data_IF_530768615674
#
_entry.id   IF_530768615674
#
_cell.length_a   1.000
_cell.length_b   1.000
_cell.length_c   1.000
_cell.angle_alpha   90.00
_cell.angle_beta   90.00
_cell.angle_gamma   90.00
#
_symmetry.space_group_name_H-M   'P 1'
#
loop_
_entity.id
_entity.type
_entity.pdbx_description
1 polymer ?
#
# COMPACT_ATOMS: atom_id res chain seq x y z
N UNK A 1 -9.21 1.45 -26.56
CA UNK A 1 -9.88 0.42 -26.29
C UNK A 1 -10.55 -0.11 -25.16
N UNK A 2 -9.78 0.27 -24.15
CA UNK A 2 -10.20 -0.26 -22.66
C UNK A 2 -11.95 0.72 -22.16
N UNK A 3 -12.31 1.95 -22.83
CA UNK A 3 -13.43 1.94 -22.80
C UNK A 3 -14.46 1.35 -23.41
N UNK A 4 -14.35 1.14 -25.17
CA UNK A 4 -15.31 0.27 -25.87
C UNK A 4 -15.43 -1.09 -25.25
N UNK A 5 -14.52 -1.64 -24.67
CA UNK A 5 -14.43 -2.97 -24.00
C UNK A 5 -15.59 -2.89 -22.54
N UNK A 6 -15.05 -1.71 -22.39
CA UNK A 6 -15.92 -1.18 -20.30
C UNK A 6 -17.07 -0.92 -20.93
N UNK A 7 -17.75 -0.21 -22.11
CA UNK A 7 -18.92 0.12 -22.50
C UNK A 7 -19.65 -1.26 -22.92
N UNK A 8 -19.20 -2.39 -24.29
CA UNK A 8 -19.44 -3.39 -24.28
C UNK A 8 -19.63 -4.64 -23.23
N UNK A 9 -18.76 -4.79 -22.05
CA UNK A 9 -18.59 -5.76 -20.82
C UNK A 9 -20.17 -4.51 -20.13
N UNK A 10 -20.04 -3.74 -20.49
CA UNK A 10 -21.18 -3.05 -19.18
C UNK A 10 -22.44 -3.65 -19.63
N UNK A 11 -22.96 -3.56 -20.74
CA UNK A 11 -23.86 -3.83 -21.22
C UNK A 11 -24.57 -5.26 -22.14
N UNK A 12 -23.51 -5.84 -22.14
CA UNK A 12 -23.13 -7.29 -22.86
C UNK A 12 -23.41 -8.53 -21.05
N UNK A 13 -22.76 -8.25 -20.67
CA UNK A 13 -22.17 -8.94 -19.23
C UNK A 13 -22.82 -8.51 -17.85
N UNK A 14 -23.79 -9.82 -17.34
CA UNK A 14 -23.91 -9.68 -15.46
C UNK A 14 -22.85 -9.50 -14.53
N UNK A 15 -23.21 -9.04 -13.32
CA UNK A 15 -21.81 -8.56 -12.80
C UNK A 15 -21.14 -9.40 -12.24
N UNK A 16 -21.70 -11.52 -11.83
CA UNK A 16 -21.08 -12.18 -11.68
C UNK A 16 -20.44 -12.42 -13.15
N UNK A 17 -20.44 -12.49 -14.08
CA UNK A 17 -19.80 -12.77 -15.11
C UNK A 17 -18.44 -11.60 -15.44
N UNK A 18 -18.78 -10.40 -15.31
CA UNK A 18 -17.43 -9.09 -14.82
C UNK A 18 -16.69 -10.13 -14.07
N UNK A 19 -17.26 -9.73 -12.84
CA UNK A 19 -16.00 -10.26 -11.30
C UNK A 19 -15.27 -11.87 -11.36
N UNK A 20 -16.02 -12.80 -12.26
CA UNK A 20 -15.50 -13.58 -12.92
C UNK A 20 -14.58 -13.92 -13.96
N UNK A 21 -14.32 -12.55 -14.49
CA UNK A 21 -13.29 -12.68 -15.75
C UNK A 21 -12.04 -12.08 -15.41
N UNK A 22 -10.88 -11.92 -15.43
CA UNK A 22 -9.51 -11.61 -14.93
C UNK A 22 -9.48 -10.80 -16.02
N UNK A 23 -9.64 -10.92 -17.05
CA UNK A 23 -9.34 -9.59 -17.86
C UNK A 23 -9.93 -8.75 -18.06
N UNK A 24 -11.03 -8.75 -17.54
CA UNK A 24 -11.94 -7.46 -17.52
C UNK A 24 -11.22 -6.49 -16.12
N UNK A 25 -10.34 -7.05 -15.59
CA UNK A 25 -9.67 -5.98 -14.23
C UNK A 25 -9.58 -4.91 -14.06
N UNK A 26 -8.60 -4.05 -15.70
CA UNK A 26 -8.30 -3.10 -15.62
C UNK A 26 -9.35 -2.18 -16.24
N UNK A 27 -10.53 -3.07 -16.67
CA UNK A 27 -11.72 -2.65 -16.83
C UNK A 27 -12.57 -1.99 -15.67
N UNK A 28 -12.30 -2.49 -14.62
CA UNK A 28 -13.64 -2.41 -13.58
C UNK A 28 -13.96 -1.01 -13.13
N UNK A 29 -12.82 -0.28 -12.88
CA UNK A 29 -13.04 1.15 -12.48
C UNK A 29 -13.79 2.01 -13.40
N UNK A 30 -13.78 1.69 -14.87
CA UNK A 30 -14.28 2.28 -15.58
C UNK A 30 -15.80 1.87 -15.95
N UNK A 31 -16.21 0.42 -16.10
CA UNK A 31 -17.17 -0.43 -15.88
C UNK A 31 -18.12 0.07 -14.91
N UNK A 32 -17.66 0.41 -13.47
CA UNK A 32 -17.84 1.02 -12.37
C UNK A 32 -18.63 2.74 -12.90
N UNK A 33 -17.42 3.39 -13.03
CA UNK A 33 -17.68 4.92 -13.73
C UNK A 33 -18.94 4.75 -14.65
N UNK A 34 -19.83 3.95 -15.67
CA UNK A 34 -20.15 3.93 -16.90
C UNK A 34 -21.68 3.50 -16.35
N UNK A 35 -21.73 2.84 -14.91
CA UNK A 35 -22.94 3.00 -14.16
C UNK A 35 -23.54 4.18 -13.58
N UNK A 36 -22.69 5.46 -13.58
CA UNK A 36 -23.02 6.37 -13.16
C UNK A 36 -23.91 7.37 -13.94
N UNK A 37 -25.13 7.55 -13.24
CA UNK A 37 -25.72 8.61 -13.95
C UNK A 37 -25.90 10.31 -13.44
N UNK A 38 -24.95 10.16 -12.18
CA UNK A 38 -25.14 11.81 -11.30
C UNK A 38 -24.02 12.24 -10.86
N UNK A 39 -23.53 13.56 -11.20
CA UNK A 39 -22.10 13.94 -10.37
C UNK A 39 -22.74 13.72 -8.99
N UNK A 40 -21.39 13.84 -8.39
CA UNK A 40 -20.57 14.09 -6.79
C UNK A 40 -21.15 13.10 -5.88
N UNK A 41 -21.62 11.97 -5.67
CA UNK A 41 -21.38 10.87 -4.06
C UNK A 41 -21.11 9.55 -4.92
N UNK A 42 -20.07 9.21 -4.55
CA UNK A 42 -19.63 7.99 -4.04
C UNK A 42 -20.92 7.02 -4.88
N UNK A 43 -21.48 7.23 -3.35
CA UNK A 43 -22.99 6.41 -3.58
C UNK A 43 -24.19 6.63 -4.61
N UNK A 44 -24.06 7.75 -5.54
CA UNK A 44 -25.05 8.66 -6.60
C UNK A 44 -24.57 7.72 -7.30
N UNK A 45 -23.50 6.60 -7.81
CA UNK A 45 -23.07 5.65 -8.68
C UNK A 45 -23.96 4.81 -8.82
N UNK A 46 -25.19 4.65 -8.02
CA UNK A 46 -25.87 3.41 -7.60
C UNK A 46 -27.20 3.24 -8.28
N UNK A 47 -27.08 4.15 -9.90
CA UNK A 47 -28.86 4.05 -10.55
C UNK A 47 -28.79 3.97 -11.71
N UNK A 48 -29.02 2.64 -11.92
CA UNK A 48 -29.43 1.79 -13.49
C UNK A 48 -29.21 2.79 -14.55
N UNK A 49 -28.87 2.55 -15.46
CA UNK A 49 -29.16 3.43 -16.96
C UNK A 49 -29.33 2.47 -18.22
N UNK A 50 -30.23 1.28 -18.39
CA UNK A 50 -30.86 0.57 -19.20
C UNK A 50 -32.09 0.49 -18.85
N UNK A 51 -33.51 1.43 -19.11
CA UNK A 51 -35.18 1.22 -18.82
C UNK A 51 -35.34 -0.15 -19.39
N UNK A 52 -34.18 -1.05 -20.55
CA UNK A 52 -34.46 -2.17 -20.85
C UNK A 52 -34.23 -3.16 -20.05
N UNK A 53 -33.58 -3.17 -18.92
CA UNK A 53 -33.07 -4.32 -18.00
C UNK A 53 -33.55 -3.99 -16.95
N UNK A 54 -34.42 -4.75 -15.78
CA UNK A 54 -35.30 -4.44 -14.86
C UNK A 54 -34.00 -4.57 -13.42
N UNK A 55 -33.68 -3.44 -13.41
CA UNK A 55 -33.77 -3.04 -11.77
C UNK A 55 -33.16 -3.09 -10.43
N UNK A 56 -32.44 -4.35 -11.03
CA UNK A 56 -31.63 -5.28 -9.84
C UNK A 56 -30.03 -5.45 -9.94
N UNK A 57 -29.44 -5.40 -11.20
CA UNK A 57 -27.87 -5.60 -11.36
C UNK A 57 -27.06 -4.84 -11.35
N UNK A 58 -26.98 -3.53 -11.82
CA UNK A 58 -26.19 -2.35 -11.60
C UNK A 58 -25.51 -1.97 -10.19
N UNK A 59 -26.90 -2.34 -9.17
CA UNK A 59 -26.28 -2.01 -7.46
C UNK A 59 -25.68 -3.14 -6.95
N UNK A 60 -25.60 -4.12 -8.11
CA UNK A 60 -25.17 -5.34 -7.88
C UNK A 60 -23.72 -5.92 -7.76
N UNK A 61 -23.37 -4.86 -8.88
CA UNK A 61 -21.62 -5.23 -8.83
C UNK A 61 -20.97 -4.67 -7.70
N UNK A 62 -21.39 -3.20 -7.46
CA UNK A 62 -20.26 -2.80 -6.59
C UNK A 62 -20.45 -2.97 -4.90
N UNK A 63 -22.13 -3.40 -5.28
CA UNK A 63 -22.68 -4.19 -3.62
C UNK A 63 -21.50 -5.60 -3.59
N UNK A 64 -21.49 -6.02 -4.94
CA UNK A 64 -21.01 -7.18 -4.86
C UNK A 64 -19.77 -6.95 -4.27
N UNK A 65 -18.72 -5.73 -5.02
CA UNK A 65 -17.34 -6.11 -4.83
C UNK A 65 -17.22 -5.53 -3.29
N UNK A 66 -18.24 -4.73 -3.28
CA UNK A 66 -18.34 -3.98 -1.32
C UNK A 66 -18.86 -5.42 -0.42
N UNK A 67 -19.08 -6.56 -0.71
CA UNK A 67 -19.78 -7.52 -0.28
C UNK A 67 -18.45 -8.39 0.22
N UNK A 68 -17.91 -8.51 -1.13
CA UNK A 68 -16.56 -9.44 -1.57
C UNK A 68 -15.18 -8.98 -0.72
N UNK A 69 -15.07 -7.74 -0.37
CA UNK A 69 -15.01 -6.49 0.37
C UNK A 69 -15.08 -6.84 1.66
N UNK A 70 -16.30 -7.07 1.96
CA UNK A 70 -16.71 -7.07 3.64
C UNK A 70 -16.99 -8.74 4.38
N UNK A 71 -16.25 -9.71 2.96
CA UNK A 71 -16.47 -10.81 3.86
C UNK A 71 -15.18 -10.51 4.48
N UNK A 72 -15.59 -11.39 5.88
CA UNK A 72 -14.42 -11.67 7.04
C UNK A 72 -13.12 -12.17 6.70
N UNK A 73 -12.28 -12.38 7.38
CA UNK A 73 -10.98 -13.11 7.54
C UNK A 73 -11.11 -14.31 7.56
N UNK A 74 -12.10 -14.58 8.94
CA UNK A 74 -12.39 -16.11 9.29
C UNK A 74 -12.96 -16.58 8.77
N UNK A 75 -13.83 -16.68 7.15
CA UNK A 75 -14.40 -17.33 6.33
C UNK A 75 -13.32 -17.57 5.22
N UNK A 76 -12.00 -17.15 5.65
CA UNK A 76 -11.19 -17.31 4.07
C UNK A 76 -9.98 -18.48 4.70
N UNK A 77 -9.76 -18.46 6.18
CA UNK A 77 -8.97 -19.42 6.32
C UNK A 77 -9.47 -21.03 6.46
N UNK A 78 -10.95 -20.92 6.25
CA UNK A 78 -10.94 -22.24 5.98
C UNK A 78 -11.02 -22.98 3.82
N UNK A 79 -10.58 -21.89 3.40
CA UNK A 79 -10.82 -22.38 2.18
C UNK A 79 -9.31 -22.45 1.39
N UNK A 80 -8.59 -23.01 2.25
CA UNK A 80 -6.92 -22.18 1.75
C UNK A 80 -6.50 -23.14 1.05
N UNK A 81 -6.46 -23.16 0.16
CA UNK A 81 -5.72 -24.20 -1.59
C UNK A 81 -5.67 -23.38 -2.43
N UNK A 82 -6.50 -22.75 -2.83
CA UNK A 82 -6.37 -22.05 -4.42
C UNK A 82 -6.32 -20.19 -4.41
N UNK A 83 -5.16 -19.66 -4.86
CA UNK A 83 -4.69 -18.83 -5.43
C UNK A 83 -4.72 -17.56 -4.12
N UNK A 84 -3.99 -17.52 -3.43
CA UNK A 84 -3.79 -16.36 -2.08
C UNK A 84 -2.87 -15.80 -2.44
N UNK A 85 -3.68 -14.26 -2.58
CA UNK A 85 -3.21 -12.92 -2.82
C UNK A 85 -3.19 -11.99 -4.29
N UNK A 86 -4.01 -12.34 -5.42
CA UNK A 86 -4.03 -11.59 -6.22
C UNK A 86 -6.04 -11.02 -6.26
N UNK A 87 -6.57 -11.66 -5.72
CA UNK A 87 -7.85 -10.92 -6.12
C UNK A 87 -8.51 -9.75 -5.15
N UNK A 88 -7.61 -9.76 -3.56
CA UNK A 88 -8.45 -8.79 -2.62
C UNK A 88 -7.14 -7.36 -3.10
N UNK A 89 -6.02 -6.95 -3.26
CA UNK A 89 -5.44 -5.90 -3.67
C UNK A 89 -6.11 -5.40 -4.62
N UNK A 90 -6.54 -6.01 -5.63
CA UNK A 90 -7.95 -6.14 -6.93
C UNK A 90 -8.71 -5.03 -6.33
N UNK A 91 -9.29 -5.57 -5.15
CA UNK A 91 -10.74 -4.23 -5.13
C UNK A 91 -10.83 -3.13 -4.37
N UNK A 92 -9.09 -3.31 -3.21
CA UNK A 92 -8.62 -1.92 -2.80
C UNK A 92 -8.52 -0.87 -3.89
N UNK A 93 -7.75 -1.07 -5.03
CA UNK A 93 -7.55 -0.42 -5.44
C UNK A 93 -8.78 0.14 -7.12
N UNK A 94 -9.42 -0.35 -7.53
CA UNK A 94 -11.05 -0.28 -7.60
C UNK A 94 -11.48 0.31 -7.01
N UNK A 95 -11.49 0.49 -5.59
CA UNK A 95 -12.15 1.25 -4.89
C UNK A 95 -11.43 2.59 -4.83
N UNK A 96 -10.15 2.51 -4.75
CA UNK A 96 -9.24 4.16 -4.39
C UNK A 96 -9.26 4.84 -5.81
N UNK A 97 -9.31 3.82 -7.17
CA UNK A 97 -10.08 4.85 -8.13
C UNK A 97 -10.94 4.84 -8.15
N UNK A 98 -12.62 4.35 -8.03
CA UNK A 98 -13.62 5.01 -8.06
C UNK A 98 -14.27 6.17 -7.15
N UNK A 99 -13.10 6.29 -6.05
CA UNK A 99 -13.02 7.30 -5.03
C UNK A 99 -12.34 8.39 -5.31
N UNK A 100 -11.55 8.44 -6.24
CA UNK A 100 -10.98 9.51 -7.10
C UNK A 100 -11.78 9.87 -7.94
N UNK A 101 -12.27 9.43 -8.72
CA UNK A 101 -12.88 9.47 -10.23
C UNK A 101 -13.94 10.13 -9.79
N UNK A 102 -14.65 9.61 -8.85
CA UNK A 102 -15.77 10.01 -7.89
C UNK A 102 -16.25 11.94 -7.48
N UNK A 103 -14.53 11.98 -6.89
CA UNK A 103 -13.98 13.19 -6.33
C UNK A 103 -14.71 13.11 -4.93
N UNK A 104 -15.02 11.49 -4.67
CA UNK A 104 -15.85 11.52 -3.38
C UNK A 104 -14.99 12.18 -1.79
N UNK A 105 -15.81 12.62 -0.98
CA UNK A 105 -15.49 12.46 0.10
C UNK A 105 -15.88 11.65 1.77
N UNK A 106 -15.02 11.44 2.68
CA UNK A 106 -15.04 10.74 3.73
C UNK A 106 -16.88 10.69 4.34
N UNK A 107 -17.90 10.23 4.16
CA UNK A 107 -19.07 10.51 4.71
C UNK A 107 -19.11 9.23 5.51
N UNK A 108 -20.65 8.86 6.38
CA UNK A 108 -20.56 7.49 7.37
C UNK A 108 -21.06 6.35 6.44
N UNK A 109 -21.35 6.31 5.39
CA UNK A 109 -21.54 5.21 4.70
C UNK A 109 -19.87 4.43 4.25
N UNK A 110 -18.83 5.65 3.76
CA UNK A 110 -17.56 5.10 3.42
C UNK A 110 -16.66 4.94 4.35
N UNK A 111 -17.11 5.75 5.45
CA UNK A 111 -16.48 5.07 7.02
C UNK A 111 -16.63 4.03 6.96
N UNK A 112 -18.22 3.99 7.17
CA UNK A 112 -18.58 2.32 7.32
C UNK A 112 -17.50 1.34 6.76
N UNK A 113 -17.68 1.39 5.76
CA UNK A 113 -16.91 0.33 4.42
C UNK A 113 -15.14 0.77 4.99
N UNK A 114 -14.46 1.32 5.26
CA UNK A 114 -13.11 1.90 6.10
C UNK A 114 -12.81 0.78 6.68
N UNK A 115 -13.90 1.23 7.95
CA UNK A 115 -13.85 1.19 9.31
C UNK A 115 -14.15 -0.36 9.56
N UNK A 116 -15.09 -0.81 9.02
CA UNK A 116 -15.50 -2.17 8.94
C UNK A 116 -14.31 -3.51 8.61
N UNK A 117 -13.09 -2.99 7.98
CA UNK A 117 -11.91 -4.05 7.44
C UNK A 117 -10.78 -3.95 8.36
N UNK A 118 -9.73 -4.99 8.43
CA UNK A 118 -8.32 -4.61 9.11
C UNK A 118 -8.08 -3.49 8.85
N UNK A 119 -7.35 -3.11 10.07
CA UNK A 119 -6.60 -1.65 9.85
C UNK A 119 -5.67 -1.62 8.49
N UNK A 120 -4.91 -2.83 8.12
CA UNK A 120 -4.13 -3.30 7.15
C UNK A 120 -4.30 -3.30 6.01
N UNK A 121 -5.53 -2.97 5.30
CA UNK A 121 -5.79 -3.33 3.87
C UNK A 121 -6.12 -2.18 3.16
N UNK A 122 -6.33 -0.85 4.19
CA UNK A 122 -6.69 0.39 3.26
C UNK A 122 -5.68 1.20 3.69
N UNK A 123 -4.72 1.24 4.33
CA UNK A 123 -3.58 1.87 5.00
C UNK A 123 -2.06 1.45 4.65
N UNK A 124 -1.82 0.59 3.75
CA UNK A 124 -0.88 0.04 3.52
C UNK A 124 -0.91 1.06 2.11
N UNK A 125 0.60 1.71 1.78
CA UNK A 125 0.85 2.62 0.50
C UNK A 125 2.06 1.95 -0.01
N UNK A 126 2.24 1.97 -1.23
CA UNK A 126 3.20 1.09 -2.11
C UNK A 126 3.98 2.20 -2.79
N UNK A 127 4.77 2.34 -3.01
CA UNK A 127 5.82 3.32 -3.82
C UNK A 127 6.73 2.08 -4.87
N UNK A 128 6.55 1.75 -5.79
CA UNK A 128 7.05 1.12 -6.75
C UNK A 128 7.51 1.09 -8.49
N UNK A 129 8.89 0.43 -8.60
CA UNK A 129 8.49 0.86 -10.09
C UNK A 129 7.43 0.68 -11.27
N UNK A 130 6.47 -0.15 -11.24
CA UNK A 130 5.10 -0.59 -11.76
C UNK A 130 4.12 0.79 -11.56
N UNK A 131 4.54 1.57 -10.59
CA UNK A 131 3.09 2.35 -10.41
C UNK A 131 3.20 3.54 -10.85
N UNK A 132 1.52 3.62 -11.42
CA UNK A 132 1.70 5.01 -12.73
C UNK A 132 1.16 6.30 -11.95
N UNK A 133 1.71 7.55 -12.72
CA UNK A 133 1.23 8.82 -12.30
C UNK A 133 -0.30 8.48 -11.96
N UNK A 134 -1.37 7.88 -12.74
CA UNK A 134 -2.84 7.89 -12.52
C UNK A 134 -3.25 7.09 -11.12
N UNK A 135 -2.37 6.02 -10.82
CA UNK A 135 -2.22 5.93 -9.71
C UNK A 135 -1.68 6.20 -8.44
N UNK A 136 -0.41 6.76 -8.89
CA UNK A 136 -0.25 7.89 -7.44
C UNK A 136 -1.23 8.80 -7.25
N UNK A 137 -2.14 9.75 -7.78
CA UNK A 137 -2.81 10.66 -8.38
C UNK A 137 -4.13 9.81 -6.90
N UNK A 138 -4.49 9.03 -7.25
CA UNK A 138 -5.44 8.14 -7.05
C UNK A 138 -5.40 8.08 -5.38
N UNK A 139 -4.07 7.55 -5.06
CA UNK A 139 -3.73 7.07 -3.81
C UNK A 139 -3.41 8.53 -3.18
N UNK A 140 -3.39 9.62 -3.73
CA UNK A 140 -2.35 10.23 -2.81
C UNK A 140 -4.01 11.41 -2.72
N UNK A 141 -4.85 11.62 -3.47
CA UNK A 141 -6.63 12.02 -2.80
C UNK A 141 -7.03 10.73 -1.79
N UNK A 142 -7.06 10.13 -2.06
CA UNK A 142 -7.52 8.93 -1.09
C UNK A 142 -6.94 9.15 0.47
N UNK A 143 -5.58 9.07 0.56
CA UNK A 143 -4.83 9.79 1.87
C UNK A 143 -5.32 10.71 2.01
N UNK A 144 -5.31 11.72 1.18
CA UNK A 144 -6.00 13.84 2.10
C UNK A 144 -7.12 12.79 2.96
N UNK A 145 -7.98 12.32 2.48
CA UNK A 145 -8.79 12.87 3.00
C UNK A 145 -8.73 11.63 4.13
N UNK A 146 -8.04 9.95 4.36
CA UNK A 146 -7.88 9.27 4.92
C UNK A 146 -7.06 9.91 6.88
N UNK A 147 -6.11 10.12 5.94
CA UNK A 147 -5.53 11.62 7.28
C UNK A 147 -6.13 12.54 7.39
N UNK A 148 -6.85 13.32 6.91
CA UNK A 148 -7.64 14.24 7.67
C UNK A 148 -8.95 14.05 8.44
N UNK A 149 -9.50 12.35 8.44
CA UNK A 149 -10.17 11.70 9.10
C UNK A 149 -9.58 11.11 10.44
N UNK A 150 -8.15 11.54 10.75
CA UNK A 150 -7.35 11.59 11.90
C UNK A 150 -7.08 9.70 11.93
N UNK A 151 -7.40 9.03 10.55
CA UNK A 151 -7.11 7.63 10.64
C UNK A 151 -5.36 7.69 10.56
N UNK A 152 -4.80 6.73 11.42
CA UNK A 152 -3.15 6.63 10.71
C UNK A 152 -2.88 5.46 10.09
N UNK A 153 -1.54 5.76 9.10
CA UNK A 153 -1.22 4.83 8.29
C UNK A 153 -0.73 3.40 8.83
N UNK A 154 -1.07 2.30 8.55
CA UNK A 154 -0.42 1.42 9.23
C UNK A 154 1.00 1.09 8.32
N UNK A 155 1.37 0.79 7.14
CA UNK A 155 2.51 0.78 6.46
C UNK A 155 2.49 1.73 4.92
N UNK A 156 4.06 2.03 4.95
CA UNK A 156 4.41 2.93 3.34
C UNK A 156 5.32 1.82 3.24
N UNK A 157 5.46 1.24 2.00
CA UNK A 157 6.35 0.39 1.36
C UNK A 157 7.24 0.95 0.06
N UNK A 158 8.26 1.25 -0.08
CA UNK A 158 9.45 1.80 -1.31
C UNK A 158 9.76 1.20 -1.71
N UNK A 159 9.61 0.39 -2.92
CA UNK A 159 10.86 -0.22 -3.60
C UNK A 159 11.03 0.32 -5.00
N UNK A 160 11.27 1.28 -5.26
CA UNK A 160 12.06 2.19 -5.97
C UNK A 160 13.18 2.70 -5.68
N UNK A 161 14.11 3.41 -6.84
CA UNK A 161 15.17 4.43 -6.32
C UNK A 161 15.41 5.67 -6.67
N UNK A 162 14.45 5.95 -7.73
CA UNK A 162 13.72 6.81 -8.59
C UNK A 162 12.62 7.12 -8.14
N UNK A 163 12.43 8.33 -7.51
CA UNK A 163 10.67 9.01 -7.04
C UNK A 163 10.90 9.84 -8.12
N UNK A 164 9.64 9.74 -8.95
CA UNK A 164 8.91 11.35 -9.64
C UNK A 164 8.25 12.07 -8.50
N UNK A 165 8.08 13.83 -8.97
CA UNK A 165 8.02 14.92 -7.72
C UNK A 165 6.64 14.07 -7.44
N UNK A 166 5.15 13.66 -7.99
CA UNK A 166 4.05 13.01 -7.40
C UNK A 166 4.41 12.01 -6.02
N UNK A 167 5.29 11.46 -6.76
CA UNK A 167 5.81 10.15 -5.43
C UNK A 167 6.36 10.38 -4.54
N UNK A 168 7.34 11.65 -5.07
CA UNK A 168 7.79 12.27 -3.37
C UNK A 168 7.07 13.42 -2.72
N UNK A 169 6.37 13.67 -2.99
CA UNK A 169 5.00 14.46 -2.56
C UNK A 169 4.25 13.51 -1.54
N UNK A 170 3.49 12.22 -2.61
CA UNK A 170 3.23 10.98 -1.76
C UNK A 170 3.46 10.89 -0.36
N UNK A 171 5.11 10.29 -0.65
CA UNK A 171 5.91 9.40 0.34
C UNK A 171 5.94 11.25 1.38
N UNK A 172 6.24 11.94 1.17
CA UNK A 172 6.30 12.82 2.40
C UNK A 172 4.96 12.68 3.13
N UNK A 173 3.68 12.77 2.46
CA UNK A 173 2.16 13.16 3.15
C UNK A 173 2.23 11.85 3.67
N UNK A 174 2.90 10.48 3.52
CA UNK A 174 2.59 9.44 4.40
C UNK A 174 3.30 9.09 5.70
N UNK A 175 4.71 9.88 5.52
CA UNK A 175 5.68 9.72 6.24
C UNK A 175 5.31 10.29 7.57
N UNK A 176 4.22 11.44 7.47
CA UNK A 176 3.98 12.40 8.75
C UNK A 176 3.05 11.53 9.42
N UNK A 177 1.68 10.42 9.09
CA UNK A 177 0.85 9.51 9.68
C UNK A 177 0.86 8.04 9.59
N UNK A 178 2.56 7.95 9.39
CA UNK A 178 2.60 6.23 9.33
C UNK A 178 3.16 5.31 10.70
N UNK A 179 3.36 4.41 10.86
CA UNK A 179 3.42 3.20 11.44
C UNK A 179 4.27 2.75 11.18
N UNK A 180 4.35 1.64 10.46
CA UNK A 180 5.72 1.08 9.78
C UNK A 180 6.20 1.58 8.12
N UNK A 181 7.49 1.61 8.22
CA UNK A 181 8.05 2.39 6.88
C UNK A 181 9.01 0.61 6.42
N UNK A 182 9.08 0.64 5.04
CA UNK A 182 9.79 -0.34 4.65
C UNK A 182 10.64 0.52 2.92
N UNK A 183 11.83 0.01 3.42
CA UNK A 183 12.49 0.19 2.46
C UNK A 183 12.89 -0.70 1.90
N UNK A 184 12.96 -0.78 0.14
CA UNK A 184 13.86 -1.95 -0.21
C UNK A 184 14.86 -1.75 -1.13
N UNK A 185 15.21 -0.38 -1.09
CA UNK A 185 16.03 0.41 -2.23
C UNK A 185 16.71 1.64 -1.24
N UNK A 186 17.99 1.60 -1.77
CA UNK A 186 18.65 2.73 -1.45
C UNK A 186 18.16 4.22 -1.94
N UNK A 187 17.69 5.36 -1.09
CA UNK A 187 16.70 6.32 -1.36
C UNK A 187 17.31 7.51 -1.43
N UNK A 188 17.52 8.21 -2.03
CA UNK A 188 17.60 9.72 -1.70
C UNK A 188 16.76 10.48 -1.93
N UNK A 189 17.22 10.96 -0.10
CA UNK A 189 15.68 11.92 0.34
C UNK A 189 16.02 13.48 0.48
N UNK A 190 17.20 13.55 -0.37
CA UNK A 190 17.60 15.33 -0.41
C UNK A 190 17.60 16.32 0.98
N UNK A 191 18.12 14.99 2.05
CA UNK A 191 18.02 15.80 3.10
C UNK A 191 16.89 16.01 3.96
N UNK A 192 15.61 15.38 3.46
CA UNK A 192 14.12 15.63 3.77
C UNK A 192 13.98 14.37 5.21
N UNK A 193 13.56 15.08 6.15
CA UNK A 193 13.33 13.96 7.57
C UNK A 193 12.34 14.15 8.07
N UNK A 194 11.58 12.79 8.62
CA UNK A 194 10.55 12.68 9.13
C UNK A 194 10.55 13.31 10.18
N UNK A 195 9.72 14.38 10.38
CA UNK A 195 8.84 15.26 11.56
C UNK A 195 8.39 14.67 12.75
N UNK A 196 8.05 13.29 12.74
CA UNK A 196 7.34 12.39 13.36
C UNK A 196 8.22 10.63 13.63
N UNK A 197 7.96 10.48 14.71
CA UNK A 197 9.15 9.20 15.11
C UNK A 197 7.94 8.50 14.21
N UNK A 198 8.71 7.36 13.79
CA UNK A 198 8.38 6.26 13.12
C UNK A 198 7.94 4.97 14.09
N UNK A 199 7.29 4.25 14.33
CA UNK A 199 7.48 3.08 15.03
C UNK A 199 8.39 1.28 14.27
N UNK A 200 8.24 1.54 13.39
CA UNK A 200 9.01 0.73 13.47
C UNK A 200 9.34 0.79 11.49
N UNK A 201 11.04 1.27 11.36
CA UNK A 201 11.79 0.99 10.46
C UNK A 201 11.76 -0.30 9.65
N UNK A 202 11.84 -0.78 8.77
CA UNK A 202 12.44 -1.60 8.17
C UNK A 202 12.87 -1.62 6.67
N UNK A 203 14.35 -2.06 6.83
CA UNK A 203 15.09 -1.69 5.45
C UNK A 203 15.67 -3.42 5.55
N UNK A 204 14.88 -3.68 3.92
CA UNK A 204 15.13 -4.88 3.44
C UNK A 204 16.08 -5.02 1.68
N UNK A 205 17.61 -5.25 2.35
CA UNK A 205 18.44 -4.71 1.01
C UNK A 205 19.12 -6.14 0.82
N UNK A 206 18.32 -7.25 1.19
CA UNK A 206 19.14 -8.70 0.75
C UNK A 206 19.44 -8.69 -0.64
N UNK A 207 18.80 -8.47 -1.93
CA UNK A 207 18.85 -8.54 -2.85
C UNK A 207 19.51 -7.46 -3.11
N UNK A 208 20.13 -6.50 -2.58
CA UNK A 208 21.14 -5.20 -3.34
C UNK A 208 22.37 -5.29 -2.97
N UNK A 209 23.46 -5.54 -3.47
CA UNK A 209 24.77 -4.81 -2.24
C UNK A 209 24.81 -3.73 -2.71
N UNK A 210 25.27 -3.13 -1.23
CA UNK A 210 25.20 -1.29 -1.36
C UNK A 210 26.48 -1.05 -0.71
N UNK A 211 27.14 -0.08 -0.78
CA UNK A 211 28.15 0.33 -0.35
C UNK A 211 27.51 0.59 1.08
N UNK A 212 29.00 0.72 2.10
CA UNK A 212 28.95 1.41 3.03
C UNK A 212 28.01 3.35 3.65
N UNK A 213 28.95 4.22 1.52
CA UNK A 213 28.45 5.28 2.14
C UNK A 213 27.16 5.11 1.62
N UNK A 214 26.52 4.34 0.43
CA UNK A 214 25.43 4.13 0.33
C UNK A 214 24.34 4.15 1.76
N UNK A 215 24.72 3.27 2.79
CA UNK A 215 23.85 3.08 3.56
C UNK A 215 24.06 4.29 4.75
N UNK A 216 25.11 4.75 4.59
CA UNK A 216 25.29 6.29 5.44
C UNK A 216 24.65 7.19 5.08
N UNK A 217 24.59 7.37 4.06
CA UNK A 217 23.66 8.73 3.33
C UNK A 217 22.10 8.06 3.18
N UNK A 218 21.64 7.47 2.86
CA UNK A 218 20.34 6.79 2.52
C UNK A 218 19.31 6.03 3.95
N UNK A 219 20.33 5.72 4.57
CA UNK A 219 20.00 4.89 6.03
C UNK A 219 19.50 5.30 6.88
N UNK A 220 20.87 5.92 6.99
CA UNK A 220 21.37 5.72 8.78
C UNK A 220 20.72 6.90 9.25
N UNK A 221 20.49 8.10 8.63
CA UNK A 221 19.51 9.32 8.77
C UNK A 221 18.23 8.59 10.04
N UNK A 222 17.28 7.58 9.34
CA UNK A 222 16.34 7.33 9.93
C UNK A 222 16.31 6.52 11.28
N UNK A 223 17.75 6.06 11.44
CA UNK A 223 17.82 5.27 12.60
C UNK A 223 17.32 6.05 13.95
N UNK A 224 17.38 6.90 13.73
CA UNK A 224 17.42 8.42 15.11
C UNK A 224 15.80 8.46 15.10
N UNK A 225 14.71 8.72 13.85
CA UNK A 225 13.38 8.75 13.82
C UNK A 225 12.72 6.89 13.86
N UNK A 226 12.91 6.32 14.19
CA UNK A 226 12.56 4.74 14.15
C UNK A 226 12.38 4.66 15.75
N UNK A 227 11.44 3.74 16.51
CA UNK A 227 11.57 3.07 17.80
C UNK A 227 11.91 1.86 17.20
N UNK A 228 12.22 0.88 16.55
CA UNK A 228 12.28 -0.05 16.47
C UNK A 228 12.81 -0.27 14.91
N UNK A 229 13.80 -0.90 14.87
CA UNK A 229 14.43 -1.19 13.66
C UNK A 229 14.96 -2.80 13.10
N UNK A 230 14.18 -2.98 11.83
CA UNK A 230 14.20 -4.41 11.15
C UNK A 230 15.39 -4.12 10.32
N UNK A 231 16.11 -4.64 10.20
CA UNK A 231 17.51 -5.18 9.14
C UNK A 231 17.70 -6.36 8.16
N UNK A 232 16.91 -6.35 6.99
CA UNK A 232 17.76 -7.59 6.65
C UNK A 232 19.01 -7.10 5.30
N UNK A 233 19.81 -8.17 5.60
CA UNK A 233 21.14 -7.26 4.64
C UNK A 233 21.47 -8.41 3.73
N UNK A 234 21.92 -7.80 2.71
CA UNK A 234 22.66 -9.03 1.59
C UNK A 234 23.94 -9.68 2.41
N UNK A 235 24.57 -10.92 1.85
CA UNK A 235 25.18 -11.39 2.30
C UNK A 235 27.15 -11.02 2.56
N UNK A 236 27.03 -10.48 1.49
CA UNK A 236 28.26 -9.80 0.59
C UNK A 236 28.34 -8.34 1.83
N UNK A 237 27.72 -7.90 2.15
CA UNK A 237 27.81 -6.38 3.49
C UNK A 237 29.22 -6.75 4.22
N UNK A 238 30.14 -6.06 4.31
CA UNK A 238 31.37 -5.93 4.89
C UNK A 238 31.53 -5.40 6.24
N UNK A 239 30.16 -4.06 5.77
CA UNK A 239 30.40 -3.43 6.88
C UNK A 239 29.50 -3.50 8.72
N UNK A 240 29.04 -4.54 8.63
CA UNK A 240 28.57 -4.80 9.47
C UNK A 240 28.67 -4.52 10.82
N UNK A 241 30.39 -4.16 11.20
CA UNK A 241 30.81 -3.97 12.41
C UNK A 241 30.35 -2.23 12.79
N UNK A 242 30.00 -1.54 11.59
CA UNK A 242 29.83 0.05 11.55
C UNK A 242 28.43 -0.45 11.77
N UNK A 243 27.42 -1.04 11.24
CA UNK A 243 25.92 -0.90 11.52
C UNK A 243 26.36 -1.38 13.07
N UNK A 244 26.13 -1.95 13.66
CA UNK A 244 26.91 -2.57 15.58
C UNK A 244 26.85 -1.15 16.22
N UNK A 245 27.62 -0.65 15.43
CA UNK A 245 28.15 1.17 16.13
C UNK A 245 26.94 1.76 16.05
N UNK A 246 26.61 2.23 14.77
CA UNK A 246 25.43 3.29 14.66
C UNK A 246 24.37 2.82 15.24
N UNK A 247 23.82 1.90 15.67
CA UNK A 247 22.77 1.04 16.25
C UNK A 247 22.90 1.52 17.65
N UNK A 248 24.00 1.47 18.40
CA UNK A 248 24.53 1.47 19.95
C UNK A 248 24.58 2.97 19.63
N UNK A 249 24.37 3.74 18.85
CA UNK A 249 24.52 5.55 18.88
C UNK A 249 23.57 6.09 18.27
N UNK A 250 22.87 5.25 17.97
CA UNK A 250 20.91 5.16 18.00
C UNK A 250 20.28 5.74 18.84
N UNK A 251 18.90 6.17 18.67
CA UNK A 251 17.84 6.30 20.27
C UNK A 251 16.70 5.37 19.85
N UNK A 252 17.08 3.97 18.31
CA UNK A 252 16.81 2.66 18.40
C UNK A 252 16.07 1.68 20.01
N UNK A 253 15.14 1.38 20.27
CA UNK A 253 14.78 1.18 21.70
C UNK A 253 14.68 -0.61 21.20
N UNK A 254 14.32 -1.30 20.05
CA UNK A 254 14.61 -2.37 20.05
C UNK A 254 15.30 -2.54 18.62
N UNK A 255 15.99 -4.00 18.20
CA UNK A 255 16.16 -4.17 16.91
C UNK A 255 16.30 -5.53 16.31
N UNK A 256 16.14 -5.75 15.29
CA UNK A 256 16.56 -7.29 14.59
C UNK A 256 17.48 -6.94 13.11
N UNK A 257 18.59 -8.05 13.31
CA UNK A 257 19.25 -7.68 11.97
C UNK A 257 18.99 -9.52 10.99
N UNK A 258 18.80 -9.73 9.96
CA UNK A 258 18.80 -10.33 9.39
C UNK A 258 20.37 -10.38 8.58
N UNK A 259 21.44 -11.16 8.55
CA UNK A 259 22.45 -11.51 7.78
C UNK A 259 23.05 -12.75 7.85
N UNK A 260 23.57 -12.93 6.69
CA UNK A 260 24.33 -14.34 6.22
C UNK A 260 23.07 -16.11 7.16
N UNK A 261 22.02 -15.60 6.75
CA UNK A 261 21.04 -16.76 7.41
C UNK A 261 21.13 -16.88 8.39
N UNK A 262 21.67 -15.70 9.58
CA UNK A 262 21.43 -15.80 10.89
C UNK A 262 20.69 -14.44 11.28
N UNK A 263 19.53 -14.46 12.20
CA UNK A 263 19.10 -13.39 13.67
C UNK A 263 19.55 -12.96 14.45
N UNK A 264 19.78 -11.36 14.23
CA UNK A 264 20.33 -10.90 15.50
C UNK A 264 19.34 -10.33 16.45
N UNK A 265 18.95 -10.34 17.55
CA UNK A 265 18.02 -9.42 18.41
C UNK A 265 18.68 -8.75 19.44
N UNK A 266 19.97 -8.86 20.17
CA UNK A 266 20.72 -8.46 20.73
C UNK A 266 22.16 -8.21 20.22
N UNK A 267 22.28 -7.23 21.10
CA UNK A 267 23.29 -6.24 20.59
C UNK A 267 25.00 -7.34 20.72
N UNK A 268 24.97 -8.08 21.91
CA UNK A 268 26.37 -9.11 22.70
C UNK A 268 26.33 -10.06 21.45
N UNK A 269 25.46 -10.38 20.90
CA UNK A 269 25.23 -11.75 19.85
C UNK A 269 25.83 -10.87 18.52
N UNK A 270 25.57 -9.99 18.24
CA UNK A 270 26.20 -9.18 17.47
C UNK A 270 27.62 -8.91 17.50
N UNK A 271 28.03 -8.22 18.54
CA UNK A 271 28.70 -7.80 18.57
C UNK A 271 30.33 -8.96 18.56
N UNK A 272 29.77 -10.34 19.19
CA UNK A 272 30.24 -11.37 19.04
C UNK A 272 31.00 -12.16 17.75
N UNK A 273 29.80 -12.16 16.93
CA UNK A 273 29.91 -12.41 15.28
C UNK A 273 30.74 -11.44 14.83
N UNK A 274 30.91 -9.94 15.14
CA UNK A 274 31.70 -9.31 13.89
C UNK A 274 33.30 -8.85 14.74
N UNK A 275 33.46 -10.30 15.78
CA UNK A 275 34.45 -10.32 16.42
C UNK A 275 35.68 -11.22 15.79
N UNK A 276 35.20 -12.23 15.27
CA UNK A 276 35.45 -13.13 14.64
C UNK A 276 35.96 -13.77 13.46
#
# INVERSE_FOLDING_TARGET
>A
MEFCASVYVYNCLSCDEILANKKLKSCLSMICGLANKNQNILLKFFVNLNPSKKSSEGASLLCSILDRLNRSDDEFYSLSSISRNDDREDYRDVFIECFYESQSTFDDEINSIVDKKSRWEWSNISINEGKTSYLTSCESYFINHYVKSKRKLSMLSVSKNILSDEEIKLLIRCLTNVRDVYFYHPINFEGWKPKNKIEVLNIWISYYLITKKDFEENFLPWFNHCEKLTLKLHDEIDFIKEICEWICCSNVKRFKIEYRGKDFRNLDKLKNFTTR
#
